data_IF_958613578206
#
_entry.id   IF_958613578206
#
_cell.length_a   1.000
_cell.length_b   1.000
_cell.length_c   1.000
_cell.angle_alpha   90.00
_cell.angle_beta   90.00
_cell.angle_gamma   90.00
#
_symmetry.space_group_name_H-M   'P 1'
#
loop_
_entity.id
_entity.type
_entity.pdbx_description
1 polymer ?
#
# COMPACT_ATOMS: atom_id res chain seq x y z
N UNK A 1 -23.29 -1.94 6.09
CA UNK A 1 -22.61 -2.03 4.87
C UNK A 1 -22.26 -0.81 4.75
N UNK A 2 -23.36 -0.21 3.98
CA UNK A 2 -22.95 1.25 3.88
C UNK A 2 -22.47 2.10 4.48
N UNK A 3 -22.63 2.27 5.70
CA UNK A 3 -21.77 3.08 7.09
C UNK A 3 -20.29 2.61 6.89
N UNK A 4 -19.50 1.57 6.74
CA UNK A 4 -18.58 0.62 6.47
C UNK A 4 -17.92 1.05 5.32
N UNK A 5 -18.76 1.55 4.22
CA UNK A 5 -18.12 1.64 2.80
C UNK A 5 -18.39 3.48 2.76
N UNK A 6 -18.71 4.36 3.59
CA UNK A 6 -18.42 5.23 4.27
C UNK A 6 -17.30 5.62 4.88
N UNK A 7 -17.15 5.38 5.97
CA UNK A 7 -16.25 5.48 6.88
C UNK A 7 -14.81 5.44 5.79
N UNK A 8 -14.37 4.23 5.38
CA UNK A 8 -13.37 3.89 4.17
C UNK A 8 -13.55 4.68 3.05
N UNK A 9 -14.28 5.20 2.30
CA UNK A 9 -14.26 6.27 1.27
C UNK A 9 -13.54 7.77 2.24
N UNK A 10 -13.99 8.39 3.35
CA UNK A 10 -13.65 9.68 3.84
C UNK A 10 -12.41 9.02 4.77
N UNK A 11 -11.84 7.68 4.63
CA UNK A 11 -10.30 7.68 5.37
C UNK A 11 -9.28 7.51 4.06
N UNK A 12 -10.01 7.06 2.97
CA UNK A 12 -9.35 7.26 1.73
C UNK A 12 -9.20 8.96 1.39
N UNK A 13 -9.72 9.39 1.29
CA UNK A 13 -10.41 10.71 0.96
C UNK A 13 -8.95 11.52 1.57
N UNK A 14 -9.25 11.79 2.73
CA UNK A 14 -8.46 12.05 3.83
C UNK A 14 -6.48 11.56 3.91
N UNK A 15 -6.48 10.26 4.01
CA UNK A 15 -5.36 9.68 3.56
C UNK A 15 -4.61 9.85 2.37
N UNK A 16 -5.46 8.62 1.45
CA UNK A 16 -5.02 8.47 -0.10
C UNK A 16 -5.17 9.49 -1.26
N UNK A 17 -5.13 10.81 -1.17
CA UNK A 17 -5.08 11.75 -2.42
C UNK A 17 -3.98 12.04 -2.85
N UNK A 18 -2.43 11.40 -2.68
CA UNK A 18 -1.38 11.67 -3.54
C UNK A 18 -1.23 11.82 -5.20
N UNK A 19 -2.00 10.73 -5.77
CA UNK A 19 -1.70 10.41 -7.12
C UNK A 19 -3.75 10.13 -8.19
N UNK A 20 -2.78 10.61 -9.52
CA UNK A 20 -3.97 10.35 -10.00
C UNK A 20 -4.87 9.01 -9.71
N UNK A 21 -4.06 8.36 -9.68
CA UNK A 21 -4.14 6.65 -9.91
C UNK A 21 -5.32 6.85 -8.64
N UNK A 22 -4.77 7.24 -7.37
CA UNK A 22 -5.79 6.98 -6.13
C UNK A 22 -7.30 8.12 -6.39
N UNK A 23 -7.02 9.08 -7.20
CA UNK A 23 -8.37 9.94 -7.39
C UNK A 23 -9.47 9.44 -8.43
N UNK A 24 -9.38 8.85 -9.30
CA UNK A 24 -9.79 8.09 -9.76
C UNK A 24 -10.38 6.89 -9.15
N UNK A 25 -10.12 6.37 -8.51
CA UNK A 25 -10.30 4.68 -7.99
C UNK A 25 -11.10 5.80 -6.95
N UNK A 26 -10.94 6.63 -6.36
CA UNK A 26 -11.97 7.55 -4.81
C UNK A 26 -13.16 7.62 -5.62
N UNK A 27 -13.38 8.44 -6.71
CA UNK A 27 -14.44 8.94 -7.24
C UNK A 27 -15.06 7.76 -8.00
N UNK A 28 -14.44 6.61 -8.44
CA UNK A 28 -15.19 5.28 -8.16
C UNK A 28 -15.98 4.85 -7.34
N UNK A 29 -14.94 4.61 -6.62
CA UNK A 29 -15.58 4.69 -5.10
C UNK A 29 -16.96 5.44 -4.48
N UNK A 30 -17.02 6.71 -5.02
CA UNK A 30 -17.47 7.55 -4.58
C UNK A 30 -19.32 7.41 -5.30
N UNK A 31 -19.13 6.92 -6.88
CA UNK A 31 -20.28 6.92 -7.25
C UNK A 31 -20.76 5.66 -7.13
N UNK A 32 -20.20 4.30 -7.19
CA UNK A 32 -20.59 3.08 -6.29
C UNK A 32 -20.89 3.08 -5.04
N UNK A 33 -20.90 4.30 -4.01
CA UNK A 33 -21.31 4.44 -2.50
C UNK A 33 -22.66 4.91 -2.88
N UNK A 34 -22.58 6.39 -3.59
CA UNK A 34 -24.07 7.00 -4.23
C UNK A 34 -24.90 5.94 -4.53
N UNK A 35 -24.28 5.17 -5.64
CA UNK A 35 -25.21 4.12 -6.29
C UNK A 35 -26.11 3.41 -5.42
N UNK A 36 -25.29 2.75 -3.94
CA UNK A 36 -25.85 1.87 -3.13
C UNK A 36 -26.59 2.66 -2.36
N UNK A 37 -26.53 3.76 -2.13
CA UNK A 37 -27.27 4.69 -0.99
C UNK A 37 -28.55 4.78 -1.70
N UNK A 38 -29.12 4.80 -3.13
CA UNK A 38 -30.14 5.32 -3.71
C UNK A 38 -30.72 3.42 -4.49
N UNK A 39 -30.22 2.65 -3.61
CA UNK A 39 -30.82 1.57 -3.76
C UNK A 39 -31.49 0.88 -2.17
N UNK A 40 -30.72 1.43 -1.49
CA UNK A 40 -31.06 0.98 -0.08
C UNK A 40 -32.44 1.64 0.39
N UNK A 41 -33.49 0.82 0.54
CA UNK A 41 -34.37 0.50 1.25
C UNK A 41 -35.12 1.86 1.75
N UNK A 42 -34.17 1.95 2.82
CA UNK A 42 -34.37 3.15 4.03
C UNK A 42 -34.18 4.60 3.11
N UNK A 43 -33.25 4.54 2.59
CA UNK A 43 -32.78 6.01 1.64
C UNK A 43 -34.29 6.11 1.27
N UNK A 44 -34.47 4.67 -0.04
CA UNK A 44 -35.76 4.87 -1.11
C UNK A 44 -37.03 5.34 -0.18
N UNK A 45 -37.35 4.97 1.62
CA UNK A 45 -38.18 4.98 1.72
C UNK A 45 -38.07 6.64 2.65
N UNK A 46 -37.20 6.65 2.98
CA UNK A 46 -36.71 8.55 2.92
C UNK A 46 -37.29 9.65 2.28
N UNK A 47 -36.71 9.10 0.56
CA UNK A 47 -36.85 9.76 -0.54
C UNK A 47 -38.02 10.02 -0.49
N UNK A 48 -39.30 9.20 -0.74
CA UNK A 48 -40.51 9.21 -0.79
C UNK A 48 -41.21 10.21 0.15
N UNK A 49 -40.72 9.18 1.70
CA UNK A 49 -41.53 10.04 2.56
C UNK A 49 -41.46 11.64 2.51
N UNK A 50 -40.01 11.87 2.02
CA UNK A 50 -39.82 13.57 1.97
C UNK A 50 -40.50 14.60 0.58
N UNK A 51 -41.10 13.53 -0.37
CA UNK A 51 -41.56 13.75 -1.73
C UNK A 51 -40.75 14.19 -2.68
N UNK A 52 -39.30 14.13 -2.29
CA UNK A 52 -38.31 15.04 -3.42
C UNK A 52 -38.09 13.69 -4.55
N UNK A 53 -38.34 12.72 -4.33
CA UNK A 53 -37.82 11.37 -5.22
C UNK A 53 -38.78 10.04 -5.13
N UNK A 54 -39.14 9.82 -6.16
CA UNK A 54 -39.88 8.55 -6.43
C UNK A 54 -38.80 7.40 -6.60
N UNK A 55 -39.38 6.63 -5.99
CA UNK A 55 -38.48 4.68 -6.12
C UNK A 55 -37.89 4.80 -7.07
N UNK A 56 -38.42 4.41 -8.67
CA UNK A 56 -38.11 4.98 -9.48
C UNK A 56 -36.67 5.56 -10.24
N UNK A 57 -37.30 6.77 -9.78
CA UNK A 57 -36.36 7.70 -10.57
C UNK A 57 -34.88 7.48 -9.38
N UNK A 58 -34.92 7.18 -7.96
CA UNK A 58 -33.58 6.71 -7.35
C UNK A 58 -33.18 5.88 -8.12
N UNK A 59 -33.53 4.57 -8.57
CA UNK A 59 -33.04 3.01 -9.09
C UNK A 59 -32.85 3.90 -10.57
N UNK A 60 -32.87 4.93 -11.28
CA UNK A 60 -32.57 5.08 -12.71
C UNK A 60 -31.34 6.13 -12.48
N UNK A 61 -31.32 6.84 -11.17
CA UNK A 61 -29.87 7.47 -10.73
C UNK A 61 -28.98 6.38 -9.88
N UNK A 62 -29.15 5.32 -9.81
CA UNK A 62 -28.11 4.70 -9.29
C UNK A 62 -27.29 4.14 -11.10
N UNK A 63 -28.31 3.69 -11.38
CA UNK A 63 -27.51 3.04 -13.08
C UNK A 63 -26.60 3.90 -13.34
N UNK A 64 -27.01 5.13 -13.65
CA UNK A 64 -26.15 6.38 -14.08
C UNK A 64 -25.37 6.42 -13.10
N UNK A 65 -25.27 6.39 -11.71
CA UNK A 65 -23.94 6.37 -10.89
C UNK A 65 -23.12 5.31 -11.25
N UNK A 66 -23.46 4.67 -11.85
CA UNK A 66 -23.02 3.41 -12.15
C UNK A 66 -22.27 3.88 -12.96
N UNK A 67 -22.85 4.03 -14.39
CA UNK A 67 -22.46 4.46 -15.49
C UNK A 67 -21.10 5.51 -15.36
N UNK A 68 -21.16 6.77 -14.82
CA UNK A 68 -20.31 7.05 -14.58
C UNK A 68 -18.88 6.93 -13.58
N UNK A 69 -19.35 5.63 -12.67
CA UNK A 69 -18.40 4.94 -11.94
C UNK A 69 -16.97 3.95 -12.91
N UNK A 70 -17.63 3.54 -13.61
CA UNK A 70 -17.40 3.17 -14.88
C UNK A 70 -16.63 3.80 -15.93
N UNK A 71 -17.17 4.79 -15.59
CA UNK A 71 -15.95 5.72 -17.01
C UNK A 71 -14.89 6.11 -16.21
N UNK A 72 -15.07 6.33 -15.15
CA UNK A 72 -14.06 6.71 -13.89
C UNK A 72 -13.08 5.42 -14.04
N UNK A 73 -13.74 4.48 -13.75
CA UNK A 73 -12.55 3.17 -13.60
C UNK A 73 -11.94 2.41 -15.02
N UNK A 74 -12.66 3.12 -15.84
CA UNK A 74 -11.79 3.25 -17.46
C UNK A 74 -10.41 4.26 -16.99
N UNK A 75 -11.14 5.46 -16.37
CA UNK A 75 -9.70 6.15 -16.46
C UNK A 75 -7.98 5.48 -15.16
N UNK A 76 -8.89 5.20 -14.58
CA UNK A 76 -7.86 4.30 -13.57
C UNK A 76 -7.18 3.04 -14.76
N UNK A 77 -7.99 2.39 -15.15
CA UNK A 77 -7.15 1.26 -16.10
C UNK A 77 -6.76 1.65 -16.69
N UNK A 78 -6.31 2.33 -17.17
CA UNK A 78 -5.06 3.27 -18.31
C UNK A 78 -3.98 3.51 -17.15
N UNK A 79 -4.28 4.18 -15.95
CA UNK A 79 -2.96 4.73 -14.84
C UNK A 79 -2.53 2.67 -15.01
N UNK A 80 -3.02 2.05 -14.53
CA UNK A 80 -2.77 1.23 -14.31
C UNK A 80 -2.08 0.34 -15.69
N UNK A 81 -2.26 1.00 -16.61
CA UNK A 81 -1.00 0.14 -17.56
C UNK A 81 -0.15 0.97 -17.97
N UNK A 82 0.43 1.67 -17.10
CA UNK A 82 1.24 2.70 -16.95
C UNK A 82 1.32 3.43 -18.34
N UNK A 83 -0.03 3.76 -18.84
CA UNK A 83 0.04 5.42 -20.12
C UNK A 83 0.25 6.24 -19.14
N UNK A 84 1.44 7.24 -19.32
CA UNK A 84 1.44 8.39 -19.22
C UNK A 84 0.22 9.70 -18.81
N UNK A 85 0.74 10.21 -17.65
CA UNK A 85 -0.37 10.78 -16.64
C UNK A 85 -1.65 11.53 -18.01
N UNK A 86 -0.38 12.50 -19.39
CA UNK A 86 -1.22 13.85 -19.74
C UNK A 86 -2.09 12.67 -20.90
N UNK A 87 -1.31 11.45 -21.42
CA UNK A 87 -1.99 11.32 -22.58
C UNK A 87 -3.47 10.40 -21.93
N UNK A 88 -3.85 9.84 -20.52
CA UNK A 88 -4.33 9.52 -19.79
C UNK A 88 -5.59 10.32 -19.82
N UNK A 89 -5.06 11.96 -19.08
CA UNK A 89 -6.21 12.99 -18.96
C UNK A 89 -6.81 12.85 -20.20
N UNK A 90 -5.79 13.22 -21.51
CA UNK A 90 -6.63 13.76 -22.76
C UNK A 90 -8.01 12.24 -22.77
N UNK A 91 -7.21 11.36 -23.35
CA UNK A 91 -8.26 10.41 -23.21
C UNK A 91 -9.19 10.07 -22.29
N UNK A 92 -8.75 10.47 -20.77
CA UNK A 92 -10.42 10.10 -20.16
C UNK A 92 -11.42 11.14 -20.16
N UNK A 93 -10.96 12.18 -20.76
CA UNK A 93 -12.25 13.41 -21.01
C UNK A 93 -12.80 12.66 -21.85
N UNK A 94 -12.61 12.02 -22.76
CA UNK A 94 -13.31 11.83 -24.06
C UNK A 94 -14.09 10.87 -23.45
N UNK A 95 -13.72 9.62 -22.79
CA UNK A 95 -14.64 8.45 -21.98
C UNK A 95 -15.69 8.96 -21.18
N UNK A 96 -15.15 10.06 -20.47
CA UNK A 96 -16.17 10.70 -19.32
C UNK A 96 -17.07 11.40 -20.11
N UNK A 97 -17.08 11.89 -20.92
CA UNK A 97 -17.81 12.62 -22.27
C UNK A 97 -18.94 11.78 -22.86
N UNK A 98 -18.60 10.29 -22.60
CA UNK A 98 -19.29 9.80 -23.60
C UNK A 98 -19.90 9.05 -22.27
N UNK A 99 -19.45 8.53 -21.31
CA UNK A 99 -20.40 8.41 -20.31
C UNK A 99 -21.54 9.64 -19.70
N UNK A 100 -21.18 10.25 -19.67
CA UNK A 100 -22.10 11.70 -18.85
C UNK A 100 -23.03 11.38 -21.13
N UNK A 101 -22.51 11.30 -21.95
CA UNK A 101 -23.91 10.96 -22.79
C UNK A 101 -24.71 10.10 -22.96
N UNK A 102 -24.28 9.15 -22.55
CA UNK A 102 -24.67 7.83 -22.21
C UNK A 102 -25.50 7.75 -21.06
N UNK A 103 -25.00 8.68 -20.01
CA UNK A 103 -25.97 8.39 -18.94
C UNK A 103 -27.20 9.16 -19.25
N UNK A 104 -27.13 10.70 -20.11
CA UNK A 104 -28.26 11.31 -20.51
C UNK A 104 -29.34 10.39 -21.83
N UNK A 105 -28.48 9.54 -22.37
CA UNK A 105 -29.55 8.85 -23.28
C UNK A 105 -30.18 7.83 -22.75
N UNK A 106 -29.55 7.36 -21.51
CA UNK A 106 -30.50 6.34 -20.42
C UNK A 106 -31.32 7.25 -20.07
N UNK A 107 -31.24 8.20 -19.27
CA UNK A 107 -32.73 8.49 -19.09
C UNK A 107 -33.44 9.14 -19.63
N UNK A 108 -33.13 9.84 -20.96
CA UNK A 108 -34.00 9.87 -21.97
C UNK A 108 -34.95 8.29 -22.50
N UNK A 109 -34.67 7.82 -22.51
CA UNK A 109 -35.15 6.37 -23.18
C UNK A 109 -35.86 6.15 -21.74
N UNK A 110 -35.38 5.81 -20.51
CA UNK A 110 -36.38 5.85 -19.54
C UNK A 110 -37.03 6.45 -18.81
N UNK A 111 -37.19 7.93 -19.57
CA UNK A 111 -38.70 8.71 -19.34
C UNK A 111 -39.94 8.10 -19.32
N UNK A 112 -40.44 7.51 -20.18
CA UNK A 112 -41.81 6.10 -20.14
C UNK A 112 -41.95 5.68 -18.97
N UNK A 113 -40.75 4.32 -18.42
CA UNK A 113 -40.99 4.22 -17.54
C UNK A 113 -40.94 4.64 -15.91
N UNK A 114 -40.13 5.62 -16.08
CA UNK A 114 -40.83 6.74 -14.60
C UNK A 114 -41.86 7.28 -14.73
N UNK A 115 -42.59 7.65 -15.83
CA UNK A 115 -43.44 8.55 -15.77
C UNK A 115 -44.98 7.27 -15.86
N UNK A 116 -44.70 6.35 -16.15
CA UNK A 116 -44.91 5.05 -15.27
C UNK A 116 -45.19 4.88 -13.63
N UNK A 117 -44.35 5.45 -13.15
CA UNK A 117 -44.57 4.96 -11.99
C UNK A 117 -43.76 3.51 -12.07
N UNK A 118 -43.33 2.73 -12.96
CA UNK A 118 -42.71 1.04 -13.11
C UNK A 118 -41.24 1.19 -12.53
N UNK A 119 -40.96 0.10 -12.30
CA UNK A 119 -39.02 0.40 -12.59
C UNK A 119 -39.19 -0.73 -13.84
N UNK A 120 -37.67 -0.13 -14.23
CA UNK A 120 -37.27 -1.02 -15.91
C UNK A 120 -37.30 -2.19 -16.21
N UNK A 121 -37.27 -3.11 -14.93
CA UNK A 121 -37.30 -4.37 -15.59
C UNK A 121 -38.44 -5.04 -15.55
N UNK A 122 -39.71 -3.80 -14.77
CA UNK A 122 -41.50 -4.54 -15.24
C UNK A 122 -42.08 -4.04 -16.35
N UNK A 123 -41.64 -2.56 -16.84
CA UNK A 123 -42.28 -1.52 -17.52
C UNK A 123 -42.04 -2.14 -19.04
N UNK A 124 -41.23 -2.80 -19.43
CA UNK A 124 -41.07 -3.97 -20.49
C UNK A 124 -41.00 -3.05 -21.73
N UNK A 125 -40.77 -3.31 -23.32
CA UNK A 125 -40.79 -2.99 -24.22
C UNK A 125 -39.61 -2.48 -24.95
N UNK A 126 -39.45 -2.30 -26.16
CA UNK A 126 -38.05 -1.59 -27.03
C UNK A 126 -37.37 -0.32 -26.51
N UNK A 127 -37.84 0.57 -25.68
CA UNK A 127 -37.60 1.52 -25.09
C UNK A 127 -36.79 0.83 -23.74
N UNK A 128 -36.91 0.26 -22.91
CA UNK A 128 -36.56 -0.75 -21.93
C UNK A 128 -34.93 -1.58 -22.53
N UNK A 129 -35.02 -2.22 -23.68
CA UNK A 129 -34.13 -2.99 -24.10
C UNK A 129 -33.27 -1.77 -24.61
N UNK A 130 -33.34 -0.54 -25.27
CA UNK A 130 -32.59 0.40 -25.48
C UNK A 130 -32.39 0.98 -24.28
N UNK A 131 -32.95 1.12 -23.01
CA UNK A 131 -32.11 1.54 -21.41
C UNK A 131 -31.12 0.66 -21.12
N UNK A 132 -31.23 -0.43 -21.34
CA UNK A 132 -30.05 -1.28 -20.75
C UNK A 132 -29.12 -1.49 -21.76
N UNK A 133 -29.44 -1.60 -22.80
CA UNK A 133 -28.40 -1.82 -24.02
C UNK A 133 -27.64 -0.14 -24.09
N UNK A 134 -27.70 1.01 -23.77
CA UNK A 134 -26.82 1.93 -23.68
C UNK A 134 -25.65 1.92 -21.82
N UNK A 135 -27.13 1.39 -20.84
CA UNK A 135 -26.07 0.72 -19.67
C UNK A 135 -25.41 -0.08 -19.95
N UNK A 136 -25.50 -1.22 -20.84
CA UNK A 136 -24.61 -2.44 -20.98
C UNK A 136 -23.18 -1.90 -21.89
N UNK A 137 -23.86 -0.56 -23.11
CA UNK A 137 -21.93 -0.17 -23.53
C UNK A 137 -21.18 0.22 -23.24
N UNK A 138 -21.33 1.12 -21.97
CA UNK A 138 -20.07 1.49 -20.97
C UNK A 138 -18.77 0.40 -20.80
N UNK A 139 -20.61 -0.78 -19.55
CA UNK A 139 -19.79 -1.76 -19.02
C UNK A 139 -19.04 -3.15 -19.79
N UNK A 140 -19.27 -3.21 -21.23
CA UNK A 140 -18.73 -4.41 -22.26
C UNK A 140 -17.49 -3.18 -22.72
N UNK A 141 -17.50 -2.09 -22.51
CA UNK A 141 -15.94 -1.32 -23.13
C UNK A 141 -14.97 -1.51 -21.61
N UNK A 142 -15.40 -1.39 -20.49
CA UNK A 142 -14.78 -1.60 -19.26
C UNK A 142 -14.23 -3.11 -19.15
N UNK A 143 -15.52 -3.95 -19.51
CA UNK A 143 -14.71 -5.54 -19.23
C UNK A 143 -14.11 -5.85 -20.53
N UNK A 144 -14.12 -5.26 -21.74
CA UNK A 144 -13.00 -5.48 -22.69
C UNK A 144 -11.68 -5.27 -22.38
N UNK A 145 -11.83 -3.38 -21.67
CA UNK A 145 -10.28 -3.46 -21.54
C UNK A 145 -9.25 -4.19 -20.24
N UNK A 146 -10.48 -4.66 -19.60
CA UNK A 146 -10.10 -5.42 -18.45
C UNK A 146 -9.52 -6.78 -18.32
N UNK A 147 -9.78 -7.32 -19.47
CA UNK A 147 -9.63 -8.80 -20.17
C UNK A 147 -8.56 -8.35 -21.68
N UNK A 148 -8.63 -7.43 -21.78
CA UNK A 148 -6.91 -6.81 -22.87
C UNK A 148 -6.28 -7.16 -21.45
N UNK A 149 -6.45 -6.38 -20.60
CA UNK A 149 -5.35 -5.77 -19.58
C UNK A 149 -4.79 -7.55 -19.35
N UNK A 150 -5.66 -8.23 -18.20
CA UNK A 150 -5.17 -8.98 -17.68
C UNK A 150 -4.88 -10.00 -18.86
N UNK A 151 -5.31 -10.55 -19.54
CA UNK A 151 -4.64 -11.20 -21.19
C UNK A 151 -3.60 -11.17 -21.49
N UNK A 152 -3.19 -9.56 -21.45
CA UNK A 152 -1.46 -9.37 -21.61
C UNK A 152 -0.80 -9.09 -20.65
N UNK A 153 -1.34 -9.53 -19.48
CA UNK A 153 -0.38 -9.54 -18.14
C UNK A 153 0.12 -11.30 -18.29
N UNK A 154 -1.63 -12.16 -18.65
CA UNK A 154 -1.07 -13.59 -19.06
C UNK A 154 -0.11 -14.32 -19.84
N UNK A 155 -0.28 -13.22 -20.93
CA UNK A 155 0.57 -13.69 -22.05
C UNK A 155 2.30 -13.24 -21.68
N UNK A 156 2.52 -11.74 -20.91
CA UNK A 156 3.90 -11.52 -20.23
C UNK A 156 4.74 -12.20 -19.55
N UNK A 157 3.34 -12.94 -18.08
CA UNK A 157 3.67 -13.62 -17.21
C UNK A 157 5.41 -14.85 -17.17
N UNK A 158 6.08 -14.27 -16.56
CA UNK A 158 7.45 -15.24 -16.73
C UNK A 158 7.12 -16.23 -15.28
N UNK A 159 6.17 -15.75 -14.18
CA UNK A 159 6.34 -16.37 -13.13
C UNK A 159 5.02 -16.93 -12.37
N UNK A 160 4.98 -18.15 -11.93
CA UNK A 160 3.49 -18.63 -11.55
C UNK A 160 2.48 -17.96 -10.66
N UNK A 161 2.77 -16.93 -10.08
CA UNK A 161 2.73 -16.12 -8.85
C UNK A 161 1.61 -15.01 -10.37
N UNK A 162 2.56 -14.54 -11.13
CA UNK A 162 1.92 -13.60 -12.25
C UNK A 162 0.58 -14.21 -13.03
N UNK A 163 1.34 -15.44 -13.35
CA UNK A 163 0.50 -16.36 -13.98
C UNK A 163 -0.86 -16.33 -13.10
N UNK A 164 -1.15 -17.47 -12.15
CA UNK A 164 -2.21 -17.32 -10.86
C UNK A 164 -3.33 -15.84 -10.92
N UNK A 165 -2.35 -14.81 -10.85
CA UNK A 165 -3.50 -13.61 -10.64
C UNK A 165 -3.80 -13.45 -12.00
N UNK A 166 -3.20 -13.34 -13.28
CA UNK A 166 -3.70 -12.81 -13.86
C UNK A 166 -4.95 -13.84 -14.66
N UNK A 167 -4.35 -15.01 -14.60
CA UNK A 167 -5.40 -16.09 -15.01
C UNK A 167 -6.88 -15.77 -13.96
N UNK A 168 -6.50 -15.86 -13.08
CA UNK A 168 -8.10 -15.40 -11.92
C UNK A 168 -8.42 -14.22 -11.94
N UNK A 169 -7.94 -13.05 -12.58
CA UNK A 169 -8.43 -11.79 -12.97
C UNK A 169 -9.13 -12.22 -14.29
N UNK A 170 -9.07 -12.59 -15.14
CA UNK A 170 -9.82 -13.13 -16.49
C UNK A 170 -10.72 -13.66 -16.62
N UNK A 171 -10.85 -14.98 -15.20
CA UNK A 171 -12.12 -15.35 -15.11
C UNK A 171 -13.05 -14.56 -14.76
N UNK A 172 -12.68 -13.93 -13.53
CA UNK A 172 -13.05 -12.82 -12.69
C UNK A 172 -13.89 -12.00 -13.48
N UNK A 173 -13.50 -11.63 -14.40
CA UNK A 173 -13.83 -10.45 -15.55
C UNK A 173 -14.81 -11.06 -16.28
N UNK A 174 -14.53 -12.34 -17.22
CA UNK A 174 -15.40 -12.93 -17.69
C UNK A 174 -16.83 -13.44 -17.38
N UNK A 175 -16.55 -13.91 -16.52
CA UNK A 175 -17.81 -14.00 -15.23
C UNK A 175 -18.65 -13.18 -14.91
N UNK A 176 -18.11 -12.26 -14.85
CA UNK A 176 -18.81 -10.75 -14.40
C UNK A 176 -19.44 -10.38 -15.82
N UNK A 177 -18.75 -10.35 -17.02
CA UNK A 177 -19.64 -9.99 -18.50
C UNK A 177 -20.71 -11.53 -18.61
N UNK A 178 -20.55 -12.61 -18.07
CA UNK A 178 -21.61 -12.92 -18.35
C UNK A 178 -22.68 -12.94 -18.19
N UNK A 179 -22.70 -12.36 -16.56
CA UNK A 179 -23.72 -12.23 -15.39
C UNK A 179 -24.68 -10.92 -15.64
N UNK A 180 -23.76 -9.72 -16.44
CA UNK A 180 -24.11 -8.80 -17.15
C UNK A 180 -25.15 -8.98 -18.68
N UNK A 181 -24.37 -9.67 -19.28
CA UNK A 181 -24.94 -9.94 -20.75
C UNK A 181 -26.27 -10.75 -20.70
N UNK A 182 -26.21 -11.67 -19.18
CA UNK A 182 -27.67 -12.70 -19.14
C UNK A 182 -29.08 -11.57 -18.70
N UNK A 183 -28.62 -10.56 -17.90
CA UNK A 183 -29.16 -9.55 -17.84
C UNK A 183 -30.22 -9.24 -19.07
N UNK A 184 -29.40 -8.98 -20.36
CA UNK A 184 -29.53 -8.09 -21.49
C UNK A 184 -30.64 -9.32 -22.16
N UNK A 185 -29.98 -10.09 -22.56
CA UNK A 185 -30.57 -11.66 -22.66
C UNK A 185 -31.76 -12.24 -22.41
N UNK A 186 -32.18 -12.28 -20.88
CA UNK A 186 -33.28 -12.27 -20.15
C UNK A 186 -34.48 -11.45 -20.50
N UNK A 187 -33.99 -9.68 -20.95
CA UNK A 187 -34.82 -8.53 -20.81
C UNK A 187 -35.47 -8.82 -22.74
N UNK A 188 -34.93 -9.74 -23.76
CA UNK A 188 -35.14 -9.52 -24.98
C UNK A 188 -36.05 -10.94 -25.14
N UNK A 189 -35.50 -12.01 -24.43
CA UNK A 189 -36.21 -13.10 -23.96
C UNK A 189 -37.60 -12.67 -23.57
N UNK A 190 -37.81 -12.01 -22.20
CA UNK A 190 -39.17 -12.02 -21.62
C UNK A 190 -40.10 -10.78 -22.90
N UNK A 191 -39.39 -9.78 -23.54
CA UNK A 191 -39.97 -9.28 -24.76
C UNK A 191 -40.36 -10.04 -26.03
N UNK A 192 -39.79 -11.23 -26.14
CA UNK A 192 -40.54 -12.04 -27.37
C UNK A 192 -40.85 -13.58 -26.90
N UNK A 193 -41.58 -13.14 -25.44
CA UNK A 193 -42.45 -13.76 -24.85
C UNK A 193 -42.25 -15.44 -24.46
N UNK A 194 -41.10 -15.52 -24.98
CA UNK A 194 -40.24 -17.06 -24.17
C UNK A 194 -40.29 -16.95 -23.03
N UNK A 195 -40.42 -16.19 -21.83
CA UNK A 195 -39.75 -16.36 -20.20
C UNK A 195 -40.74 -15.41 -19.37
N UNK A 196 -40.83 -15.65 -18.71
CA UNK A 196 -40.96 -14.63 -17.54
C UNK A 196 -40.26 -14.72 -16.03
N UNK A 197 -39.11 -14.09 -16.60
CA UNK A 197 -38.08 -13.72 -15.69
C UNK A 197 -37.78 -11.95 -14.35
N UNK A 198 -38.80 -11.60 -15.01
CA UNK A 198 -38.44 -10.24 -14.12
C UNK A 198 -37.99 -10.54 -12.52
N UNK A 199 -38.87 -11.48 -11.96
CA UNK A 199 -38.85 -11.92 -10.23
C UNK A 199 -37.70 -12.71 -10.03
N UNK A 200 -36.95 -12.77 -11.10
CA UNK A 200 -35.25 -13.12 -11.09
C UNK A 200 -34.73 -12.48 -11.21
N UNK A 201 -34.69 -11.71 -11.89
CA UNK A 201 -33.38 -10.23 -12.33
C UNK A 201 -33.61 -8.95 -11.33
N UNK A 202 -35.01 -9.23 -10.61
CA UNK A 202 -35.10 -8.13 -9.56
C UNK A 202 -34.09 -8.63 -8.35
N UNK A 203 -34.20 -9.88 -7.99
CA UNK A 203 -33.17 -10.42 -6.76
C UNK A 203 -31.82 -10.35 -7.70
N UNK A 204 -31.52 -10.69 -8.49
CA UNK A 204 -30.19 -11.43 -8.99
C UNK A 204 -29.25 -9.66 -9.04
N UNK A 205 -29.74 -9.09 -9.23
CA UNK A 205 -29.24 -7.62 -10.28
C UNK A 205 -29.60 -6.86 -8.82
N UNK A 206 -29.88 -6.82 -7.88
CA UNK A 206 -29.44 -6.28 -6.36
C UNK A 206 -28.18 -6.75 -6.19
N UNK A 207 -28.54 -8.07 -5.89
CA UNK A 207 -27.29 -9.33 -4.97
C UNK A 207 -25.85 -8.77 -6.06
N UNK A 208 -25.57 -8.52 -7.20
CA UNK A 208 -24.66 -8.42 -8.41
C UNK A 208 -23.89 -7.24 -7.95
N UNK A 209 -24.89 -6.03 -7.62
CA UNK A 209 -24.65 -4.89 -7.66
C UNK A 209 -23.66 -4.15 -6.68
N UNK A 210 -24.63 -5.24 -5.38
CA UNK A 210 -23.37 -5.31 -3.90
C UNK A 210 -22.46 -5.84 -4.01
N UNK A 211 -22.05 -6.83 -4.54
CA UNK A 211 -21.06 -7.66 -4.68
C UNK A 211 -19.68 -6.93 -5.61
N UNK A 212 -20.09 -6.35 -6.50
CA UNK A 212 -19.11 -5.40 -7.49
C UNK A 212 -18.66 -4.51 -6.38
N UNK A 213 -19.71 -3.85 -5.68
CA UNK A 213 -19.35 -3.00 -4.65
C UNK A 213 -18.78 -3.31 -3.55
N UNK A 214 -18.75 -4.06 -3.00
CA UNK A 214 -17.82 -5.30 -1.62
C UNK A 214 -16.48 -5.03 -2.53
N UNK A 215 -16.22 -5.77 -3.98
CA UNK A 215 -14.59 -6.22 -4.25
C UNK A 215 -14.38 -4.76 -4.18
N UNK A 216 -14.57 -3.79 -5.24
CA UNK A 216 -14.21 -2.43 -5.34
C UNK A 216 -13.82 -1.84 -4.07
N UNK A 217 -14.57 -2.21 -2.77
CA UNK A 217 -14.24 -1.45 -1.85
C UNK A 217 -13.24 -2.48 -0.87
N UNK A 218 -13.08 -3.60 -1.38
CA UNK A 218 -11.92 -4.29 -0.79
C UNK A 218 -10.53 -3.98 -1.51
N UNK A 219 -10.60 -3.83 -2.56
CA UNK A 219 -9.43 -3.49 -3.33
C UNK A 219 -9.20 -2.19 -2.93
N UNK A 220 -9.98 -1.17 -2.86
CA UNK A 220 -9.77 0.31 -1.80
C UNK A 220 -8.95 0.22 -0.44
N UNK A 221 -9.67 -0.63 0.13
CA UNK A 221 -8.54 -0.74 2.15
C UNK A 221 -7.72 -1.26 1.66
N UNK A 222 -6.81 -1.87 0.90
CA UNK A 222 -5.87 -2.18 0.69
C UNK A 222 -4.46 -1.47 1.09
N UNK A 223 -4.31 -0.54 0.60
CA UNK A 223 -3.75 1.16 0.49
C UNK A 223 -4.01 1.55 2.01
N UNK A 224 -4.85 1.79 2.32
CA UNK A 224 -5.11 2.23 3.84
C UNK A 224 -4.89 1.35 4.84
N UNK A 225 -4.67 0.23 4.79
CA UNK A 225 -4.38 -1.00 5.56
C UNK A 225 -2.39 -0.77 5.36
N UNK A 226 -2.33 -0.95 4.36
CA UNK A 226 -0.87 -0.41 4.38
C UNK A 226 -0.55 0.68 4.92
N UNK A 227 -0.97 1.96 4.81
CA UNK A 227 -1.00 3.57 5.61
C UNK A 227 -1.17 3.02 7.33
N UNK A 228 -2.35 2.79 7.39
CA UNK A 228 -2.40 2.40 8.65
C UNK A 228 -1.35 1.64 9.80
N UNK A 229 -1.03 0.60 9.03
CA UNK A 229 0.10 -0.56 9.48
C UNK A 229 1.34 0.58 9.85
N UNK A 230 1.71 1.29 8.78
CA UNK A 230 2.85 1.94 8.64
C UNK A 230 2.51 3.21 10.03
N UNK A 231 1.24 4.02 9.74
CA UNK A 231 1.27 4.90 11.36
C UNK A 231 1.47 4.26 12.69
N UNK A 232 1.08 3.13 12.62
CA UNK A 232 1.32 2.48 13.83
C UNK A 232 2.72 2.10 13.89
N UNK A 233 3.73 1.91 13.13
CA UNK A 233 4.95 1.45 13.23
C UNK A 233 5.16 0.00 13.60
N UNK A 234 4.22 -0.94 13.09
CA UNK A 234 3.89 -2.09 12.93
C UNK A 234 4.53 -2.70 11.59
N UNK A 235 5.21 -1.41 10.57
CA UNK A 235 6.04 -1.86 9.14
C UNK A 235 7.45 -2.11 10.22
N UNK A 236 7.84 -3.47 9.80
CA UNK A 236 8.97 -3.91 9.38
C UNK A 236 10.04 -2.69 9.17
N UNK A 237 10.40 -2.47 8.10
CA UNK A 237 11.09 -1.00 7.72
C UNK A 237 11.08 -0.26 8.69
N UNK A 238 9.89 0.35 9.27
CA UNK A 238 9.70 1.47 10.27
C UNK A 238 10.49 0.82 11.37
N UNK A 239 10.37 -0.48 11.89
CA UNK A 239 10.69 -0.89 13.53
C UNK A 239 12.93 -1.08 12.95
N UNK A 240 12.90 -1.81 12.01
CA UNK A 240 14.20 -1.83 11.74
C UNK A 240 15.33 -0.57 11.53
N UNK A 241 14.59 0.36 11.04
CA UNK A 241 15.11 1.97 11.14
C UNK A 241 15.23 2.35 12.41
N UNK A 242 14.10 2.54 13.19
CA UNK A 242 14.35 3.22 14.35
C UNK A 242 15.23 2.29 15.59
N UNK A 243 15.32 0.85 15.17
CA UNK A 243 16.38 -0.29 16.12
C UNK A 243 17.90 0.39 15.90
N UNK A 244 18.31 0.89 14.42
CA UNK A 244 19.51 1.35 14.04
C UNK A 244 19.35 2.83 14.04
N UNK A 245 18.49 3.71 14.73
CA UNK A 245 19.24 4.86 14.59
C UNK A 245 20.04 5.64 15.82
N UNK A 246 19.96 4.86 17.14
CA UNK A 246 21.11 4.37 18.31
C UNK A 246 22.18 4.82 17.76
N UNK A 247 22.37 3.41 16.89
CA UNK A 247 23.84 2.88 16.07
C UNK A 247 24.05 3.92 15.10
N UNK A 248 23.64 5.03 14.59
CA UNK A 248 24.04 5.78 13.34
C UNK A 248 24.22 6.65 13.90
N UNK A 249 23.28 7.32 14.87
CA UNK A 249 23.57 8.68 15.45
C UNK A 249 24.89 8.64 16.28
N UNK A 250 25.72 7.31 16.74
CA UNK A 250 26.96 7.39 17.46
C UNK A 250 28.13 6.98 16.86
N UNK A 251 27.95 6.95 15.63
CA UNK A 251 28.82 6.68 14.53
C UNK A 251 28.76 7.54 13.64
N UNK A 252 27.80 8.18 13.24
CA UNK A 252 28.06 9.71 12.76
C UNK A 252 28.41 11.03 13.68
N UNK A 253 29.09 10.68 15.04
CA UNK A 253 29.59 11.16 16.22
C UNK A 253 30.61 11.08 15.89
N UNK A 254 31.15 9.93 15.64
CA UNK A 254 32.46 9.43 15.53
C UNK A 254 32.95 9.58 14.41
N UNK A 255 32.19 9.32 13.41
CA UNK A 255 33.24 9.80 11.49
C UNK A 255 31.65 10.71 11.08
N UNK A 256 32.05 11.92 11.04
CA UNK A 256 31.14 13.02 10.76
C UNK A 256 31.17 12.86 9.31
N UNK A 257 32.16 12.25 8.62
CA UNK A 257 32.42 12.15 6.92
C UNK A 257 31.57 10.92 6.48
N UNK A 258 30.99 10.19 7.01
CA UNK A 258 30.11 9.03 6.78
C UNK A 258 28.49 9.60 6.39
N UNK A 259 28.41 10.58 7.17
CA UNK A 259 27.02 11.20 7.46
C UNK A 259 26.15 11.86 5.81
N UNK A 260 25.60 11.22 4.69
CA UNK A 260 24.51 11.79 3.73
C UNK A 260 23.77 12.77 4.70
N UNK A 261 23.93 13.95 4.84
CA UNK A 261 23.16 15.56 5.35
C UNK A 261 22.57 15.22 4.03
N UNK A 262 21.52 14.84 3.61
CA UNK A 262 20.17 15.07 2.49
C UNK A 262 19.25 15.70 3.27
N UNK A 263 20.01 16.47 4.25
CA UNK A 263 18.50 17.64 4.74
C UNK A 263 17.61 18.05 3.87
N UNK A 264 16.53 16.70 3.89
CA UNK A 264 15.32 17.40 3.13
C UNK A 264 14.57 18.37 4.07
N UNK A 265 14.62 19.60 4.42
CA UNK A 265 14.25 20.91 4.87
C UNK A 265 13.00 20.68 3.76
N UNK A 266 12.23 19.91 3.15
CA UNK A 266 10.51 20.03 2.66
C UNK A 266 9.59 20.08 3.29
N UNK A 267 9.07 21.21 3.77
CA UNK A 267 7.78 21.50 4.91
C UNK A 267 7.10 20.69 4.39
N UNK A 268 6.65 20.20 2.89
CA UNK A 268 5.73 19.44 2.60
C UNK A 268 6.14 18.05 2.60
N UNK A 269 6.93 17.35 3.34
CA UNK A 269 7.24 16.17 3.89
C UNK A 269 6.46 15.52 5.07
N UNK A 270 5.95 16.66 5.66
CA UNK A 270 5.29 16.49 6.54
C UNK A 270 4.14 15.55 6.90
N UNK A 271 3.38 15.78 5.96
CA UNK A 271 2.37 14.70 5.43
C UNK A 271 2.95 12.93 5.29
N UNK A 272 4.44 12.58 5.11
CA UNK A 272 5.07 11.41 4.86
C UNK A 272 5.72 10.99 6.38
N UNK A 273 5.67 11.55 7.27
CA UNK A 273 6.20 11.46 8.57
C UNK A 273 6.17 10.16 9.17
N UNK A 274 5.42 9.09 8.98
CA UNK A 274 4.89 8.06 9.66
C UNK A 274 5.41 6.78 8.41
N UNK A 275 5.62 6.96 7.30
CA UNK A 275 5.75 6.29 6.69
C UNK A 275 7.25 5.98 5.76
N UNK A 276 8.10 5.64 6.83
CA UNK A 276 9.51 5.61 6.63
C UNK A 276 9.87 4.88 5.19
N UNK A 277 10.51 4.63 4.05
CA UNK A 277 10.19 4.34 2.64
C UNK A 277 11.59 3.13 2.92
N UNK A 278 12.04 2.13 2.16
CA UNK A 278 12.73 1.09 1.86
C UNK A 278 14.03 2.38 1.42
N UNK A 279 13.82 3.05 0.92
CA UNK A 279 15.15 4.24 0.21
C UNK A 279 16.21 4.69 1.70
N UNK A 280 14.98 5.09 2.51
CA UNK A 280 15.50 5.75 3.98
C UNK A 280 16.24 4.46 5.08
N UNK A 281 15.77 3.64 4.38
CA UNK A 281 16.34 2.51 5.20
C UNK A 281 17.75 1.61 4.73
N UNK A 282 17.79 1.80 3.11
CA UNK A 282 18.84 1.41 2.79
C UNK A 282 20.24 2.59 2.71
N UNK A 283 19.53 3.79 2.81
CA UNK A 283 20.30 5.10 2.86
C UNK A 283 21.29 4.74 4.98
N UNK A 284 20.26 4.58 5.68
CA UNK A 284 21.01 3.91 6.68
C UNK A 284 21.80 3.09 7.26
N UNK A 285 21.46 2.10 6.19
CA UNK A 285 22.39 0.71 6.27
C UNK A 285 23.29 1.32 5.95
N UNK A 286 23.54 1.67 4.53
CA UNK A 286 24.76 2.26 3.76
C UNK A 286 25.85 3.29 4.50
N UNK A 287 25.24 3.90 5.29
CA UNK A 287 25.79 5.20 6.13
C UNK A 287 26.51 4.22 7.53
N UNK A 288 25.66 3.49 7.80
CA UNK A 288 26.12 2.37 9.34
C UNK A 288 27.48 1.56 8.64
N UNK A 289 27.00 0.85 7.50
CA UNK A 289 28.44 0.23 6.95
C UNK A 289 29.52 1.33 6.54
N UNK A 290 29.22 2.56 5.85
CA UNK A 290 30.49 3.36 5.12
C UNK A 290 31.17 3.51 6.86
N UNK A 291 30.15 3.99 7.84
CA UNK A 291 31.47 4.47 8.96
C UNK A 291 31.82 2.87 9.59
N UNK A 292 31.50 1.72 9.63
CA UNK A 292 32.43 0.34 9.88
C UNK A 292 33.19 0.35 9.11
N UNK A 293 33.29 0.63 7.93
CA UNK A 293 34.70 0.58 6.92
C UNK A 293 36.12 1.65 7.40
N UNK A 294 35.07 2.45 7.47
CA UNK A 294 36.14 3.65 8.35
C UNK A 294 36.74 3.21 9.82
N UNK A 295 35.73 2.68 10.51
CA UNK A 295 36.65 2.09 11.89
C UNK A 295 37.38 0.91 12.03
N UNK A 296 37.11 0.23 10.46
CA UNK A 296 38.06 -0.72 10.39
C UNK A 296 39.91 -0.69 10.83
N UNK A 297 40.12 0.53 10.29
CA UNK A 297 41.59 0.92 10.79
C UNK A 297 42.17 1.25 12.05
N UNK A 298 40.75 1.32 12.82
CA UNK A 298 41.54 1.64 14.18
C UNK A 298 40.48 0.28 14.89
N UNK A 299 40.70 -0.66 14.06
CA UNK A 299 40.20 -2.27 15.27
C UNK A 299 41.56 -2.67 15.75
N UNK A 300 41.54 -3.12 17.09
CA UNK A 300 42.92 -3.36 17.39
C UNK A 300 42.14 -5.08 17.99
N UNK A 301 42.97 -6.19 18.48
CA UNK A 301 42.92 -7.50 19.15
C UNK A 301 42.78 -7.02 20.40
N UNK A 302 41.24 -7.61 20.43
CA UNK A 302 40.91 -7.03 21.88
C UNK A 302 41.24 -8.30 22.92
N UNK A 303 41.63 -8.16 24.29
CA UNK A 303 42.38 -9.07 25.34
C UNK A 303 40.75 -9.74 25.15
N UNK A 304 41.17 -11.32 25.16
CA UNK A 304 39.87 -12.15 25.37
C UNK A 304 39.54 -12.17 26.56
N UNK A 305 40.44 -11.97 28.14
CA UNK A 305 39.71 -11.60 29.33
C UNK A 305 39.00 -10.40 29.57
N UNK A 306 39.07 -9.59 28.63
CA UNK A 306 37.86 -8.48 28.64
C UNK A 306 36.58 -8.81 28.09
N UNK A 307 37.10 -9.55 27.45
CA UNK A 307 35.56 -9.68 26.13
C UNK A 307 34.91 -10.67 27.05
N UNK A 308 35.47 -11.72 27.65
CA UNK A 308 34.74 -13.04 28.52
C UNK A 308 34.36 -12.20 29.65
N UNK A 309 34.76 -11.03 30.64
CA UNK A 309 34.08 -10.15 31.49
C UNK A 309 32.62 -9.25 31.03
N UNK A 310 32.62 -9.21 29.58
CA UNK A 310 31.61 -8.06 28.96
C UNK A 310 30.15 -9.36 28.71
N UNK A 311 30.67 -10.50 28.10
CA UNK A 311 29.98 -11.57 28.13
C UNK A 311 29.04 -11.85 29.44
N UNK A 312 29.68 -12.17 30.66
CA UNK A 312 29.08 -12.24 31.80
C UNK A 312 28.51 -11.32 32.54
N UNK A 313 29.26 -9.89 32.07
CA UNK A 313 28.74 -9.28 32.94
C UNK A 313 27.32 -8.59 32.36
N UNK A 314 26.93 -8.58 30.75
CA UNK A 314 25.37 -8.38 30.19
C UNK A 314 24.88 -9.89 29.63
N UNK A 315 25.44 -10.88 30.56
CA UNK A 315 24.89 -12.48 30.20
C UNK A 315 24.32 -12.45 28.53
N UNK A 316 25.61 -12.35 27.92
CA UNK A 316 25.43 -12.44 26.78
C UNK A 316 24.76 -14.06 25.80
N UNK A 317 24.15 -14.40 25.32
CA UNK A 317 23.52 -15.71 24.79
C UNK A 317 24.82 -16.51 24.01
N UNK A 318 24.70 -17.36 23.79
CA UNK A 318 25.73 -18.10 23.51
C UNK A 318 25.23 -18.18 21.51
N UNK A 319 24.19 -17.41 21.18
CA UNK A 319 23.34 -18.02 20.11
C UNK A 319 23.91 -16.23 19.32
N UNK A 320 24.47 -15.20 20.52
CA UNK A 320 24.54 -13.76 19.94
C UNK A 320 26.11 -13.27 20.25
N UNK A 321 26.91 -14.25 20.51
CA UNK A 321 28.11 -13.94 21.05
C UNK A 321 29.26 -13.12 19.37
N UNK A 322 28.55 -14.38 18.70
CA UNK A 322 29.40 -13.28 17.73
C UNK A 322 28.93 -11.79 17.62
N UNK A 323 27.66 -10.99 17.18
CA UNK A 323 27.39 -10.10 17.21
C UNK A 323 27.54 -9.49 18.24
N UNK A 324 27.79 -9.78 19.59
CA UNK A 324 28.28 -9.38 20.99
C UNK A 324 29.70 -8.61 20.58
N UNK A 325 30.59 -9.79 20.37
CA UNK A 325 32.02 -9.02 20.00
C UNK A 325 32.24 -8.02 19.09
N UNK A 326 31.47 -8.80 17.60
CA UNK A 326 31.86 -7.95 16.91
C UNK A 326 31.09 -6.10 17.21
N UNK A 327 29.97 -5.59 18.16
CA UNK A 327 29.94 -4.75 18.60
C UNK A 327 30.90 -4.16 19.74
N UNK A 328 31.50 -4.77 20.16
CA UNK A 328 32.31 -4.71 21.42
C UNK A 328 33.94 -4.40 20.71
N UNK A 329 34.36 -4.67 19.61
CA UNK A 329 35.27 -4.81 19.16
C UNK A 329 35.47 -3.25 18.31
N UNK A 330 34.12 -2.96 17.01
CA UNK A 330 33.66 -1.82 16.81
C UNK A 330 33.22 -0.59 18.11
N UNK A 331 32.68 -0.83 19.12
CA UNK A 331 32.89 0.14 20.23
C UNK A 331 34.14 0.58 20.43
N UNK A 332 35.41 -0.39 20.82
CA UNK A 332 37.11 -0.28 21.51
C UNK A 332 37.74 0.58 19.98
N UNK A 333 37.10 0.66 18.47
CA UNK A 333 37.33 0.82 17.80
C UNK A 333 37.01 2.58 17.54
N UNK A 334 35.76 2.95 17.96
CA UNK A 334 35.18 3.79 17.66
C UNK A 334 35.59 4.87 18.60
N UNK A 335 35.93 4.46 19.90
CA UNK A 335 36.80 5.13 20.98
C UNK A 335 38.35 5.20 20.75
N UNK A 336 38.74 4.65 20.15
CA UNK A 336 40.54 4.64 19.76
C UNK A 336 40.37 6.11 18.67
N UNK A 337 39.53 5.88 17.54
CA UNK A 337 39.29 7.16 16.36
C UNK A 337 39.24 8.18 17.70
N UNK A 338 37.97 8.22 18.17
CA UNK A 338 37.51 9.48 19.18
C UNK A 338 39.03 10.45 19.83
N UNK A 339 39.42 9.15 20.35
CA UNK A 339 40.63 9.38 21.00
C UNK A 339 42.04 10.08 20.29
N UNK A 340 42.05 9.85 19.29
CA UNK A 340 42.66 10.51 18.06
C UNK A 340 44.66 9.63 17.41
N UNK A 341 44.20 8.49 18.21
CA UNK A 341 44.81 7.03 17.72
C UNK A 341 45.37 7.05 16.20
N UNK A 342 46.10 6.65 16.01
CA UNK A 342 46.94 6.51 15.08
C UNK A 342 46.39 5.11 14.26
N UNK A 343 45.89 5.59 13.09
CA UNK A 343 45.29 3.89 12.17
C UNK A 343 46.26 3.28 11.82
N UNK A 344 46.01 1.70 12.08
CA UNK A 344 46.93 0.55 11.87
C UNK A 344 46.42 0.11 10.05
N UNK A 345 47.42 -1.11 9.99
CA UNK A 345 47.13 -1.64 8.63
C UNK A 345 46.10 -2.84 9.47
N UNK A 346 44.91 -3.00 8.97
CA UNK A 346 43.82 -3.61 9.27
C UNK A 346 44.44 -5.21 9.15
N UNK A 347 44.11 -5.83 10.41
CA UNK A 347 44.30 -7.08 10.46
C UNK A 347 43.28 -7.88 9.77
N UNK A 348 43.66 -8.98 8.89
CA UNK A 348 42.68 -9.64 7.36
C UNK A 348 41.56 -10.31 8.69
N UNK A 349 41.43 -10.83 9.74
CA UNK A 349 40.96 -11.49 10.73
C UNK A 349 39.62 -11.23 11.08
N UNK A 350 39.27 -9.39 11.35
CA UNK A 350 38.21 -8.82 11.39
C UNK A 350 37.53 -8.50 10.43
N UNK A 351 37.58 -9.27 9.51
CA UNK A 351 36.37 -8.46 8.57
C UNK A 351 34.48 -8.87 9.14
N UNK A 352 34.23 -7.99 9.19
CA UNK A 352 32.57 -8.48 9.46
C UNK A 352 32.56 -9.09 8.14
N UNK A 353 31.92 -10.15 8.61
CA UNK A 353 31.67 -10.99 7.60
C UNK A 353 30.33 -11.03 7.13
N UNK A 354 30.00 -10.11 7.00
CA UNK A 354 28.79 -9.07 6.04
C UNK A 354 28.48 -10.15 4.78
N UNK A 355 28.36 -11.57 4.78
CA UNK A 355 27.64 -12.59 3.16
C UNK A 355 26.59 -11.95 3.25
N UNK A 356 25.85 -11.10 3.68
CA UNK A 356 24.16 -10.97 3.42
C UNK A 356 23.97 -10.58 1.93
N UNK A 357 23.47 -10.73 0.88
CA UNK A 357 23.20 -10.99 -0.40
C UNK A 357 22.00 -9.82 -0.52
N UNK A 358 21.29 -9.57 0.05
CA UNK A 358 19.74 -8.36 0.45
C UNK A 358 19.97 -8.06 1.34
N UNK A 359 18.74 -6.97 1.07
CA UNK A 359 19.03 -5.16 1.71
C UNK A 359 18.27 -5.69 3.63
N UNK A 360 17.68 -6.66 3.10
CA UNK A 360 17.17 -7.27 4.39
C UNK A 360 17.95 -7.73 5.34
N UNK A 361 18.99 -9.02 4.77
CA UNK A 361 19.29 -9.77 5.57
C UNK A 361 20.71 -8.70 5.95
N UNK A 362 21.16 -7.61 5.22
CA UNK A 362 22.11 -6.30 6.34
C UNK A 362 21.33 -5.57 7.21
N UNK A 363 20.28 -5.22 6.78
CA UNK A 363 19.93 -4.82 7.98
C UNK A 363 19.39 -5.50 9.23
N UNK A 364 18.82 -6.76 9.11
CA UNK A 364 19.07 -8.03 10.10
C UNK A 364 20.21 -7.96 10.66
N UNK A 365 21.52 -7.86 9.97
CA UNK A 365 23.07 -8.36 10.48
C UNK A 365 23.81 -7.08 11.36
N UNK A 366 23.11 -5.77 10.92
CA UNK A 366 23.37 -4.53 11.97
C UNK A 366 22.02 -4.38 12.70
N UNK A 367 21.05 -4.70 12.78
CA UNK A 367 19.98 -4.73 13.58
C UNK A 367 20.72 -5.47 15.01
N UNK A 368 21.05 -7.14 14.83
CA UNK A 368 21.60 -7.94 15.67
C UNK A 368 23.11 -6.99 16.52
N UNK A 369 23.68 -6.13 15.82
CA UNK A 369 25.08 -5.68 15.84
C UNK A 369 24.51 -4.43 17.01
N UNK A 370 23.42 -3.49 16.80
CA UNK A 370 22.98 -2.74 17.33
C UNK A 370 22.15 -2.96 18.55
N UNK A 371 21.84 -4.32 18.99
CA UNK A 371 21.20 -4.73 19.66
C UNK A 371 22.13 -4.78 21.28
N UNK A 372 23.57 -5.13 20.88
CA UNK A 372 24.11 -4.83 22.04
C UNK A 372 25.53 -3.88 21.83
N UNK A 373 25.37 -3.03 21.03
CA UNK A 373 26.09 -1.65 20.68
C UNK A 373 25.75 -0.59 22.38
N UNK A 374 24.71 -0.79 22.77
CA UNK A 374 24.56 0.48 24.54
C UNK A 374 25.65 -0.12 25.16
N UNK A 375 25.41 -1.31 25.02
CA UNK A 375 25.93 -2.13 26.35
C UNK A 375 28.11 -2.53 26.07
N UNK A 376 27.94 -2.28 24.80
CA UNK A 376 29.45 -2.81 24.47
C UNK A 376 30.14 -1.11 25.04
N UNK A 377 29.42 0.07 24.43
CA UNK A 377 29.86 1.46 24.70
C UNK A 377 30.05 1.61 26.23
N UNK A 378 29.08 1.17 26.85
CA UNK A 378 29.34 1.42 28.17
C UNK A 378 30.42 0.25 28.90
N UNK A 379 30.42 -1.10 28.68
CA UNK A 379 31.80 -1.87 28.88
C UNK A 379 32.85 -0.68 28.76
N UNK A 380 33.09 -0.34 27.22
CA UNK A 380 33.98 -0.10 27.35
C UNK A 380 34.61 1.44 28.20
N UNK A 381 33.87 2.35 28.43
CA UNK A 381 33.61 3.37 29.83
C UNK A 381 34.41 2.59 30.83
N UNK A 382 33.79 1.43 31.46
CA UNK A 382 34.16 0.71 32.21
C UNK A 382 36.01 0.52 32.72
N UNK A 383 36.39 0.09 31.99
CA UNK A 383 37.99 -0.60 31.60
C UNK A 383 38.68 0.17 31.83
N UNK A 384 38.65 1.48 32.44
CA UNK A 384 40.08 2.20 32.91
C UNK A 384 40.08 1.69 34.62
N UNK A 385 41.85 1.02 34.38
CA UNK A 385 41.72 0.78 36.43
C UNK A 385 42.20 1.94 37.16
N UNK A 386 41.43 1.75 38.07
CA UNK A 386 42.18 2.72 39.20
C UNK A 386 43.59 2.47 39.45
N UNK A 387 44.74 3.39 39.05
CA UNK A 387 46.06 3.27 39.13
C UNK A 387 46.94 2.95 40.59
N UNK A 388 47.77 2.03 40.31
CA UNK A 388 48.56 0.95 41.66
C UNK A 388 48.22 2.39 42.59
N UNK A 389 47.69 2.20 43.67
CA UNK A 389 48.52 2.60 44.89
C UNK A 389 49.68 2.12 44.98
N UNK A 390 50.86 3.26 45.13
CA UNK A 390 52.21 3.00 45.90
C UNK A 390 52.15 2.92 47.21
N UNK A 391 52.55 1.81 47.77
CA UNK A 391 52.71 1.58 49.06
C UNK A 391 53.91 2.79 49.75
N UNK A 392 52.74 3.43 50.93
CA UNK A 392 54.02 4.33 51.41
C UNK A 392 54.72 3.15 52.79
N UNK A 393 55.82 2.58 52.31
CA UNK A 393 56.79 2.04 52.96
C UNK A 393 57.68 3.03 53.74
N UNK A 394 57.40 2.85 55.46
CA UNK A 394 58.89 3.81 56.43
C UNK A 394 59.81 3.52 55.84
N UNK A 395 60.57 4.64 55.90
CA UNK A 395 61.32 4.83 57.59
C UNK A 395 62.05 6.38 57.90
N UNK A 396 62.27 6.60 58.95
CA UNK A 396 63.08 5.99 60.27
C UNK A 396 62.27 6.53 61.48
#
# INVERSE_FOLDING_TARGET
MIAIMAILLAARFRWCRANLYQTYFNNVMAWLLLAQLLRERRVEAMLSSSALMNVTTAQQLSCVAMILACGEFIGFTMLWNRISPEVTRRSHRYYRLAAVVLAAAFLVAGTRARVAGQPFEVSGGWDAVLALSLYLTIIVILVARLLWMFGSELLRATDTRELVLAAAGVLAVALTAAACLEALVLAVSDQLGWSNTVAFRLRVHGFEFLWMAVIVYLFGAVPLTVRLHSYLGLDRVSRTWRGLQPLRLSMTAVVPESSFNLEHDDPEQDGRRFQKTTLQLHQTVIEIRDAILQLRHYVRATDPDELAQFFQTYSVPADERDSATNAFELAHAAKAKAAGDRPEPPDQAVVVNSRSTSLYEEAADLSALAKWWTAALAATEQVIPEGPKMGSGLPA
#
